data_IF_542681368026
#
_entry.id   IF_542681368026
#
_cell.length_a   1.000
_cell.length_b   1.000
_cell.length_c   1.000
_cell.angle_alpha   90.00
_cell.angle_beta   90.00
_cell.angle_gamma   90.00
#
_symmetry.space_group_name_H-M   'P 1'
#
loop_
_entity.id
_entity.type
_entity.pdbx_description
1 polymer ?
#
# COMPACT_ATOMS: atom_id res chain seq x y z
N UNK A 1 46.54 18.56 -15.66
CA UNK A 1 45.44 17.12 -16.53
C UNK A 1 45.81 17.63 -17.75
N UNK A 2 46.99 17.08 -18.79
CA UNK A 2 47.01 17.12 -19.83
C UNK A 2 45.14 15.91 -20.12
N UNK A 3 44.39 17.40 -20.97
CA UNK A 3 43.14 17.15 -21.88
C UNK A 3 43.75 16.33 -23.51
N UNK A 4 44.07 14.93 -23.00
CA UNK A 4 44.11 14.52 -23.95
C UNK A 4 42.60 14.13 -25.14
N UNK A 5 42.81 15.37 -26.20
CA UNK A 5 41.72 15.26 -26.79
C UNK A 5 40.97 13.66 -27.71
N UNK A 6 40.27 13.34 -27.28
CA UNK A 6 39.82 12.11 -27.92
C UNK A 6 40.01 12.06 -29.51
N UNK A 7 40.29 11.52 -30.43
CA UNK A 7 40.39 11.45 -31.92
C UNK A 7 38.46 10.92 -32.10
N UNK A 8 38.16 11.97 -33.19
CA UNK A 8 36.76 11.53 -33.44
C UNK A 8 36.52 10.81 -34.48
N UNK A 9 35.83 9.64 -34.58
CA UNK A 9 35.48 8.31 -35.37
C UNK A 9 34.44 8.44 -36.30
N UNK A 10 33.57 9.73 -35.67
CA UNK A 10 32.44 10.13 -36.68
C UNK A 10 31.05 8.55 -36.53
N UNK A 11 31.47 7.72 -35.58
CA UNK A 11 30.11 6.85 -35.27
C UNK A 11 29.83 6.57 -34.00
N UNK A 12 29.42 8.13 -33.28
CA UNK A 12 28.87 8.56 -32.22
C UNK A 12 27.44 9.46 -32.22
N UNK A 13 26.60 9.56 -31.32
CA UNK A 13 25.58 10.46 -31.28
C UNK A 13 25.99 12.67 -31.75
N UNK A 14 25.11 12.22 -32.20
CA UNK A 14 24.83 13.84 -32.57
C UNK A 14 25.60 14.96 -31.64
N UNK A 15 24.78 14.66 -30.12
CA UNK A 15 25.18 15.35 -29.26
C UNK A 15 27.00 14.91 -28.81
N UNK A 16 27.50 13.77 -28.99
CA UNK A 16 29.14 13.92 -28.56
C UNK A 16 29.91 14.34 -29.62
N UNK A 17 29.29 14.16 -30.96
CA UNK A 17 30.26 14.93 -31.83
C UNK A 17 30.36 16.78 -31.70
N UNK A 18 28.76 17.02 -31.10
CA UNK A 18 29.23 18.70 -30.94
C UNK A 18 29.76 18.99 -29.48
N UNK A 19 29.78 17.72 -28.80
CA UNK A 19 30.39 18.14 -27.72
C UNK A 19 32.21 17.76 -27.79
N UNK A 20 32.70 16.65 -28.79
CA UNK A 20 33.67 16.59 -29.33
C UNK A 20 34.22 18.30 -30.04
N UNK A 21 33.50 18.86 -30.83
CA UNK A 21 34.08 20.04 -31.58
C UNK A 21 33.56 20.59 -30.62
N UNK A 22 33.01 21.53 -29.50
CA UNK A 22 33.18 22.16 -28.73
C UNK A 22 34.62 22.10 -27.94
N UNK A 23 35.32 20.75 -27.50
CA UNK A 23 36.25 20.23 -26.75
C UNK A 23 37.46 20.82 -27.64
N UNK A 24 37.24 21.00 -29.04
CA UNK A 24 38.26 20.92 -29.89
C UNK A 24 38.34 22.60 -30.17
N UNK A 25 37.35 23.33 -29.81
CA UNK A 25 37.44 24.89 -30.52
C UNK A 25 38.01 25.09 -29.26
N UNK A 26 37.48 24.71 -27.52
CA UNK A 26 38.13 25.31 -26.27
C UNK A 26 39.68 25.33 -26.35
N UNK A 27 40.77 24.46 -27.62
CA UNK A 27 41.75 24.72 -27.68
C UNK A 27 42.57 25.47 -28.45
N UNK A 28 41.70 26.02 -28.86
CA UNK A 28 41.98 27.51 -29.75
C UNK A 28 41.83 28.77 -28.93
N UNK A 29 42.84 29.27 -29.08
CA UNK A 29 43.10 31.08 -28.55
C UNK A 29 42.58 32.16 -29.41
N UNK A 30 42.50 33.14 -29.09
CA UNK A 30 42.08 34.09 -30.17
C UNK A 30 43.00 34.24 -31.32
N UNK A 31 44.63 34.15 -31.02
CA UNK A 31 46.08 34.38 -31.98
C UNK A 31 46.07 32.97 -32.92
N UNK A 32 45.16 32.41 -32.45
CA UNK A 32 45.24 30.39 -33.35
C UNK A 32 44.52 31.13 -34.94
N UNK A 33 45.81 30.80 -35.65
CA UNK A 33 45.64 30.70 -37.15
C UNK A 33 44.57 30.02 -38.12
N UNK A 34 43.88 30.51 -38.84
CA UNK A 34 42.94 29.66 -39.34
C UNK A 34 43.45 28.22 -39.91
N UNK A 35 44.63 28.15 -40.80
CA UNK A 35 45.50 27.44 -40.90
C UNK A 35 45.49 26.68 -40.09
N UNK A 36 46.16 26.77 -38.63
CA UNK A 36 46.33 25.83 -37.18
C UNK A 36 44.68 25.14 -37.15
N UNK A 37 43.93 25.86 -37.41
CA UNK A 37 42.76 25.34 -37.18
C UNK A 37 42.56 23.97 -37.58
N UNK A 38 42.45 24.49 -39.10
CA UNK A 38 42.02 23.34 -40.36
C UNK A 38 42.79 22.14 -39.62
N UNK A 39 44.22 22.34 -39.42
CA UNK A 39 45.32 21.48 -39.12
C UNK A 39 44.70 20.31 -38.12
N UNK A 40 44.58 21.07 -37.03
CA UNK A 40 44.13 20.79 -35.97
C UNK A 40 42.77 19.51 -35.78
N UNK A 41 41.94 20.15 -36.88
CA UNK A 41 40.75 19.36 -36.48
C UNK A 41 41.09 18.08 -37.59
N UNK A 42 41.45 18.39 -38.38
CA UNK A 42 42.03 17.19 -39.50
C UNK A 42 42.95 16.06 -38.80
N UNK A 43 43.64 16.83 -38.00
CA UNK A 43 44.24 15.41 -37.12
C UNK A 43 43.56 15.34 -35.36
N UNK A 44 42.51 15.61 -35.43
CA UNK A 44 41.63 15.41 -34.61
C UNK A 44 40.33 14.38 -34.79
N UNK A 45 40.63 14.26 -35.87
CA UNK A 45 39.89 12.54 -36.66
C UNK A 45 40.15 11.73 -36.97
N UNK A 46 40.12 10.33 -36.35
CA UNK A 46 40.46 8.86 -36.41
C UNK A 46 40.64 8.34 -37.56
N UNK A 47 41.78 8.15 -37.81
CA UNK A 47 42.21 7.31 -39.53
C UNK A 47 41.68 6.31 -39.67
N UNK A 48 40.49 6.07 -40.91
CA UNK A 48 39.76 5.01 -41.13
C UNK A 48 38.58 5.23 -40.94
N UNK A 49 38.11 6.54 -39.83
CA UNK A 49 36.57 6.48 -39.70
C UNK A 49 35.91 6.83 -40.21
N UNK A 50 34.69 6.68 -40.03
CA UNK A 50 33.33 7.25 -40.71
C UNK A 50 33.54 9.14 -40.49
N UNK A 51 34.84 9.67 -39.96
CA UNK A 51 35.00 10.94 -39.71
C UNK A 51 35.66 11.46 -41.26
N UNK A 52 36.78 10.67 -41.25
CA UNK A 52 38.10 10.93 -42.32
C UNK A 52 37.60 10.62 -43.44
N UNK A 53 36.44 9.78 -43.90
CA UNK A 53 35.90 9.70 -44.90
C UNK A 53 34.92 10.47 -45.66
N UNK A 54 33.87 11.26 -44.03
CA UNK A 54 33.34 12.38 -44.75
C UNK A 54 34.22 13.51 -44.71
N UNK A 55 35.09 14.15 -44.08
CA UNK A 55 36.26 14.71 -44.71
C UNK A 55 36.59 14.60 -45.68
N UNK A 56 37.19 13.46 -46.01
CA UNK A 56 37.60 13.19 -47.30
C UNK A 56 36.80 13.78 -48.73
N UNK A 57 35.49 13.21 -48.52
CA UNK A 57 34.88 13.58 -49.32
C UNK A 57 33.99 14.91 -49.69
N UNK A 58 34.40 15.42 -48.89
CA UNK A 58 33.89 17.13 -48.61
C UNK A 58 34.47 17.88 -49.49
N UNK A 59 33.98 18.91 -50.39
CA UNK A 59 34.30 19.95 -51.52
C UNK A 59 35.19 20.40 -51.13
N UNK A 60 36.32 21.10 -51.53
CA UNK A 60 37.18 21.65 -50.88
C UNK A 60 36.75 23.55 -51.00
N UNK A 61 35.60 23.53 -51.61
CA UNK A 61 35.13 25.22 -50.90
C UNK A 61 34.59 24.85 -49.54
N UNK A 62 34.42 23.53 -49.06
CA UNK A 62 33.78 23.61 -47.51
C UNK A 62 34.70 23.41 -46.53
N UNK A 63 35.90 23.01 -47.33
CA UNK A 63 37.20 22.87 -46.04
C UNK A 63 37.99 24.22 -46.32
N UNK A 64 37.93 25.01 -47.25
CA UNK A 64 38.56 26.40 -47.19
C UNK A 64 39.15 27.04 -45.86
N UNK A 65 37.67 27.54 -44.73
CA UNK A 65 38.18 28.14 -43.31
C UNK A 65 37.26 27.71 -42.72
N UNK A 66 37.91 27.39 -41.23
CA UNK A 66 37.10 26.63 -40.25
C UNK A 66 35.98 26.82 -39.84
N UNK A 67 35.05 28.08 -40.22
CA UNK A 67 33.88 28.73 -40.58
C UNK A 67 33.08 27.60 -41.47
N UNK A 68 33.00 26.98 -42.40
CA UNK A 68 32.66 26.78 -43.67
C UNK A 68 32.60 25.27 -43.49
N UNK A 69 33.80 24.98 -42.71
CA UNK A 69 33.92 23.44 -41.86
C UNK A 69 32.93 23.10 -40.99
N UNK A 70 32.91 23.74 -39.78
CA UNK A 70 31.81 23.44 -39.13
C UNK A 70 30.43 23.22 -39.65
N UNK A 71 30.10 24.58 -40.37
CA UNK A 71 28.82 24.56 -41.17
C UNK A 71 28.45 23.11 -41.74
N UNK A 72 29.76 22.41 -41.98
CA UNK A 72 29.36 20.99 -43.05
C UNK A 72 29.27 20.14 -41.81
N UNK A 73 29.80 20.22 -41.02
CA UNK A 73 30.21 19.72 -39.78
C UNK A 73 28.64 19.65 -38.97
N UNK A 74 28.16 20.72 -38.89
CA UNK A 74 26.57 20.81 -38.45
C UNK A 74 25.91 20.34 -39.07
N UNK A 75 25.92 20.32 -40.59
CA UNK A 75 25.10 19.58 -41.37
C UNK A 75 24.99 17.98 -41.23
N UNK A 76 26.17 17.82 -41.00
CA UNK A 76 26.58 16.43 -40.74
C UNK A 76 26.17 15.54 -39.68
N UNK A 77 26.30 15.69 -38.66
CA UNK A 77 26.01 15.90 -37.36
C UNK A 77 25.58 16.79 -36.43
N UNK A 78 24.02 17.25 -37.31
CA UNK A 78 23.36 18.35 -36.30
C UNK A 78 22.84 18.56 -34.94
N UNK A 79 23.12 19.73 -34.06
CA UNK A 79 22.63 19.87 -32.89
C UNK A 79 21.62 19.12 -32.67
N UNK A 80 21.15 18.03 -31.78
CA UNK A 80 20.44 17.54 -31.22
C UNK A 80 19.54 18.96 -30.89
N UNK A 81 18.18 18.82 -31.66
CA UNK A 81 17.10 19.80 -30.77
C UNK A 81 16.91 19.57 -29.71
N UNK A 82 17.09 20.43 -28.48
CA UNK A 82 16.16 20.44 -27.48
C UNK A 82 15.08 20.26 -27.27
N UNK A 83 14.22 19.93 -27.63
CA UNK A 83 12.84 19.27 -27.02
C UNK A 83 13.12 19.85 -26.08
N UNK A 84 12.09 20.96 -25.73
CA UNK A 84 12.02 20.97 -23.96
C UNK A 84 11.30 20.13 -23.69
N UNK A 85 11.76 19.77 -22.49
CA UNK A 85 11.16 18.96 -22.00
C UNK A 85 9.66 18.92 -21.12
N UNK A 86 8.91 18.04 -21.75
CA UNK A 86 7.13 18.29 -21.38
C UNK A 86 7.15 18.36 -19.86
N UNK A 87 6.25 19.33 -19.38
CA UNK A 87 5.98 19.05 -17.99
C UNK A 87 5.60 18.20 -17.02
N UNK A 88 4.69 17.72 -17.99
CA UNK A 88 3.85 16.49 -17.63
C UNK A 88 4.80 15.04 -17.39
N UNK A 89 6.25 15.49 -17.92
CA UNK A 89 7.21 14.35 -17.64
C UNK A 89 7.97 14.49 -16.67
N UNK A 90 8.08 15.94 -16.78
CA UNK A 90 9.04 16.24 -15.21
C UNK A 90 8.05 15.92 -13.89
N UNK A 91 6.58 16.70 -13.91
CA UNK A 91 6.03 16.22 -12.59
C UNK A 91 6.36 14.62 -12.42
N UNK A 92 5.54 13.57 -13.52
CA UNK A 92 5.72 12.35 -13.30
C UNK A 92 7.20 11.67 -12.87
N UNK A 93 7.99 12.59 -13.24
CA UNK A 93 10.03 12.20 -12.09
C UNK A 93 9.95 12.28 -11.27
N UNK A 94 8.74 13.43 -10.40
CA UNK A 94 8.88 14.43 -9.23
C UNK A 94 8.26 12.87 -8.53
N UNK A 95 6.87 13.07 -9.41
CA UNK A 95 5.71 11.25 -8.06
C UNK A 95 6.78 10.31 -8.23
N UNK A 96 7.98 10.22 -8.88
CA UNK A 96 7.94 8.73 -9.10
C UNK A 96 9.55 8.67 -8.40
N UNK A 97 10.21 9.75 -7.99
CA UNK A 97 11.24 10.34 -7.40
C UNK A 97 11.13 9.38 -5.84
N UNK A 98 11.50 8.18 -5.30
CA UNK A 98 11.64 7.65 -4.53
C UNK A 98 12.84 7.33 -3.37
N UNK A 99 13.23 7.48 -2.40
CA UNK A 99 14.24 6.98 -1.46
C UNK A 99 13.37 5.98 -0.54
N UNK A 100 13.98 4.93 -1.30
CA UNK A 100 13.99 3.67 -0.05
C UNK A 100 14.26 3.56 1.52
N UNK A 101 13.72 3.06 2.47
CA UNK A 101 14.31 3.09 3.52
C UNK A 101 15.99 2.70 3.67
N UNK A 102 15.86 1.50 3.31
CA UNK A 102 17.20 0.89 3.31
C UNK A 102 18.34 1.38 2.44
N UNK A 103 17.94 2.20 1.66
CA UNK A 103 18.89 2.89 1.24
C UNK A 103 19.32 4.75 1.56
N UNK A 104 18.64 5.18 2.92
CA UNK A 104 18.57 6.05 3.39
C UNK A 104 20.35 6.43 4.44
N UNK A 105 21.01 7.32 4.23
CA UNK A 105 22.63 7.42 5.08
C UNK A 105 23.70 6.30 4.19
N UNK A 106 23.04 5.69 3.25
CA UNK A 106 24.11 5.25 2.05
C UNK A 106 25.10 5.96 1.34
N UNK A 107 26.23 5.69 1.22
CA UNK A 107 27.02 6.61 0.25
C UNK A 107 26.71 6.35 -1.17
N UNK A 108 26.71 7.36 -1.67
CA UNK A 108 26.16 7.47 -3.20
C UNK A 108 27.17 8.23 -3.84
N UNK A 109 27.19 7.60 -5.54
CA UNK A 109 28.52 8.53 -6.46
C UNK A 109 27.63 9.32 -7.12
N UNK A 110 27.84 10.60 -6.52
CA UNK A 110 26.82 11.55 -8.03
C UNK A 110 27.41 11.39 -8.88
N UNK A 111 26.74 12.16 -10.15
CA UNK A 111 26.76 12.17 -11.24
C UNK A 111 28.66 12.85 -12.00
N UNK A 112 28.70 13.33 -11.02
CA UNK A 112 30.46 14.51 -10.50
C UNK A 112 31.59 13.44 -10.14
N UNK A 113 30.61 12.20 -9.88
CA UNK A 113 32.02 11.24 -9.45
C UNK A 113 32.48 11.45 -7.74
N UNK A 114 31.74 12.44 -7.11
CA UNK A 114 31.19 12.87 -5.21
C UNK A 114 30.79 12.18 -4.77
N UNK A 115 31.01 11.51 -3.60
CA UNK A 115 30.47 10.86 -2.89
C UNK A 115 29.43 11.64 -1.41
N UNK A 116 28.67 11.33 -2.01
CA UNK A 116 26.84 12.25 -1.12
C UNK A 116 26.63 11.18 -0.53
N UNK A 117 25.96 11.66 0.60
CA UNK A 117 24.66 10.58 0.93
C UNK A 117 23.52 10.42 0.34
N UNK A 118 23.19 9.37 0.21
CA UNK A 118 22.00 8.92 -0.30
C UNK A 118 20.40 9.78 -0.32
N UNK A 119 20.34 10.24 0.76
CA UNK A 119 19.20 11.46 1.34
C UNK A 119 19.12 12.83 0.55
N UNK A 120 20.74 13.10 0.57
CA UNK A 120 21.16 14.51 0.02
C UNK A 120 21.13 14.49 -1.23
N UNK A 121 21.69 13.51 -2.10
CA UNK A 121 21.18 13.11 -3.55
C UNK A 121 19.83 13.04 -3.92
N UNK A 122 19.35 12.41 -2.88
CA UNK A 122 17.41 12.66 -3.63
C UNK A 122 17.30 13.79 -3.54
N UNK A 123 17.77 14.61 -2.75
CA UNK A 123 16.99 16.03 -2.38
C UNK A 123 17.49 17.08 -3.46
N UNK A 124 19.05 16.65 -3.71
CA UNK A 124 19.30 17.60 -4.77
C UNK A 124 18.99 16.94 -6.10
N UNK A 125 18.69 15.77 -6.26
CA UNK A 125 17.95 15.39 -7.82
C UNK A 125 16.50 15.92 -7.97
N UNK A 126 15.43 16.07 -6.93
CA UNK A 126 14.09 16.56 -6.34
C UNK A 126 14.80 18.18 -6.59
N UNK A 127 15.54 19.02 -6.39
CA UNK A 127 15.57 20.74 -6.46
C UNK A 127 15.82 20.72 -8.17
N UNK A 128 16.67 20.14 -8.83
CA UNK A 128 17.24 19.73 -10.37
C UNK A 128 15.42 19.46 -11.03
N UNK A 129 14.64 18.92 -10.46
CA UNK A 129 13.74 18.55 -11.17
C UNK A 129 12.76 19.33 -11.21
N UNK A 130 12.62 20.27 -9.80
CA UNK A 130 12.22 21.06 -9.75
C UNK A 130 12.33 22.50 -10.26
N UNK A 131 13.26 23.02 -10.46
CA UNK A 131 13.99 23.84 -11.83
C UNK A 131 13.70 23.60 -12.86
N UNK A 132 13.49 22.47 -13.57
CA UNK A 132 13.10 21.79 -14.89
C UNK A 132 11.37 22.35 -14.70
N UNK A 133 10.63 22.90 -14.08
CA UNK A 133 9.39 23.14 -14.16
C UNK A 133 9.03 24.75 -14.55
N UNK A 134 8.41 24.63 -16.05
CA UNK A 134 8.24 26.53 -16.33
C UNK A 134 7.49 27.08 -15.20
N UNK A 135 7.92 27.93 -14.76
CA UNK A 135 7.48 28.99 -13.77
C UNK A 135 7.38 28.52 -12.25
N UNK A 136 8.04 27.30 -11.77
CA UNK A 136 8.07 26.60 -11.06
C UNK A 136 6.85 25.92 -10.42
N UNK A 137 7.43 25.66 -8.76
CA UNK A 137 5.91 25.53 -8.30
C UNK A 137 5.77 26.38 -7.01
N UNK A 138 5.12 27.35 -7.21
CA UNK A 138 5.12 28.47 -6.13
C UNK A 138 4.32 28.17 -5.12
N UNK A 139 2.88 27.58 -5.32
CA UNK A 139 2.10 26.88 -4.24
C UNK A 139 2.40 25.64 -3.60
N UNK A 140 3.67 25.49 -3.93
CA UNK A 140 4.07 23.88 -3.58
C UNK A 140 3.28 22.54 -3.36
N UNK A 141 2.28 22.64 -4.43
CA UNK A 141 1.13 22.13 -4.98
C UNK A 141 1.93 20.26 -5.44
N UNK A 142 3.51 20.19 -5.28
CA UNK A 142 4.13 18.94 -4.90
C UNK A 142 4.33 18.50 -3.86
N UNK A 143 4.03 19.29 -3.06
CA UNK A 143 4.50 18.96 -1.51
C UNK A 143 4.17 17.44 -1.37
N UNK A 144 3.27 17.61 -1.40
CA UNK A 144 2.57 16.03 -0.91
C UNK A 144 3.33 14.94 -1.29
N UNK A 145 3.34 14.94 -3.11
CA UNK A 145 4.04 13.72 -3.44
C UNK A 145 5.12 13.90 -3.30
N UNK A 146 5.94 14.68 -3.11
CA UNK A 146 7.63 14.90 -2.85
C UNK A 146 7.98 14.26 -1.24
N UNK A 147 7.11 14.49 -0.38
CA UNK A 147 6.65 14.64 1.02
C UNK A 147 6.53 12.50 1.16
N UNK A 148 5.77 11.74 -0.07
CA UNK A 148 5.06 10.73 -0.04
C UNK A 148 6.40 9.77 -0.52
N UNK A 149 7.52 10.41 -1.45
CA UNK A 149 8.63 9.89 -2.14
C UNK A 149 9.57 9.85 -1.02
N UNK A 150 9.61 10.25 0.50
CA UNK A 150 10.53 9.49 1.71
C UNK A 150 9.93 8.43 2.24
N UNK A 151 10.69 7.82 2.57
CA UNK A 151 10.38 6.84 3.95
C UNK A 151 9.80 7.34 5.23
N UNK A 152 8.52 6.96 5.83
CA UNK A 152 8.14 7.63 6.95
C UNK A 152 8.89 8.15 8.40
N UNK A 153 10.31 7.09 8.73
CA UNK A 153 11.15 7.48 9.14
C UNK A 153 12.04 8.41 9.11
N UNK A 154 12.27 9.01 8.13
CA UNK A 154 12.91 10.42 7.41
C UNK A 154 11.58 11.51 7.60
N UNK A 155 10.34 11.38 7.21
CA UNK A 155 9.64 12.27 7.42
C UNK A 155 9.56 12.86 9.13
N UNK A 156 10.02 11.99 9.76
CA UNK A 156 9.61 12.35 11.22
C UNK A 156 10.88 13.22 11.77
N UNK A 157 12.02 13.21 10.99
CA UNK A 157 13.02 14.09 11.39
C UNK A 157 13.00 15.23 10.69
N UNK A 158 12.33 15.25 9.68
CA UNK A 158 11.88 16.94 9.17
C UNK A 158 10.69 17.75 9.89
N UNK A 159 11.29 19.07 10.17
CA UNK A 159 10.05 19.83 10.62
C UNK A 159 8.91 19.90 10.12
N UNK A 160 7.65 19.82 10.38
CA UNK A 160 6.37 19.37 9.52
C UNK A 160 6.25 21.10 8.84
N UNK A 161 5.68 20.66 7.77
CA UNK A 161 6.01 21.62 6.47
C UNK A 161 4.97 22.75 6.22
N UNK A 162 4.30 22.48 7.74
CA UNK A 162 3.83 24.04 8.06
C UNK A 162 4.86 25.05 8.40
N UNK A 163 5.80 24.61 8.80
CA UNK A 163 6.91 25.59 9.22
C UNK A 163 8.22 25.73 8.48
N UNK A 164 8.09 25.04 6.90
CA UNK A 164 9.21 25.08 6.03
C UNK A 164 7.84 26.02 4.88
N UNK A 165 8.23 26.88 4.59
CA UNK A 165 6.99 27.64 3.33
C UNK A 165 7.88 27.95 2.01
N UNK A 166 8.86 27.26 1.70
CA UNK A 166 9.68 27.19 0.34
C UNK A 166 10.64 25.60 0.06
N UNK A 167 10.24 25.28 -0.75
CA UNK A 167 10.73 24.32 -1.39
C UNK A 167 12.50 24.04 -1.25
N UNK A 168 13.11 25.48 -1.13
CA UNK A 168 14.43 25.43 -0.42
C UNK A 168 14.70 25.07 0.89
N UNK A 169 14.03 25.69 1.79
CA UNK A 169 13.93 25.30 3.22
C UNK A 169 14.11 23.82 3.15
N UNK A 170 12.65 23.37 2.51
CA UNK A 170 12.21 21.89 3.21
C UNK A 170 13.34 21.04 2.38
N UNK A 171 13.65 20.80 1.14
CA UNK A 171 15.14 20.72 0.81
C UNK A 171 16.31 20.36 1.39
N UNK A 172 16.94 21.20 2.45
CA UNK A 172 17.91 21.90 3.00
C UNK A 172 17.46 21.13 4.31
N UNK A 173 16.25 21.24 4.72
CA UNK A 173 16.03 20.39 5.92
C UNK A 173 16.46 18.98 5.72
N UNK A 174 16.06 18.58 4.78
CA UNK A 174 15.97 16.97 4.24
C UNK A 174 17.76 16.82 4.21
N UNK A 175 18.53 17.97 3.41
CA UNK A 175 19.62 17.72 3.23
C UNK A 175 20.99 17.86 4.53
N UNK A 176 20.40 18.57 5.70
CA UNK A 176 20.25 18.63 7.26
C UNK A 176 21.04 17.46 8.07
N UNK A 177 20.00 16.83 7.43
CA UNK A 177 19.59 15.37 8.47
C UNK A 177 21.09 14.76 8.81
N UNK A 178 21.40 14.63 9.63
CA UNK A 178 22.86 13.82 9.98
C UNK A 178 22.68 12.28 10.29
N UNK A 179 23.95 11.55 9.77
CA UNK A 179 23.84 10.29 9.96
C UNK A 179 23.43 10.05 10.91
N UNK A 180 23.92 10.47 12.68
CA UNK A 180 23.71 9.97 13.76
C UNK A 180 21.87 9.56 13.67
N UNK A 181 21.08 10.43 13.43
CA UNK A 181 19.76 10.45 13.22
C UNK A 181 19.63 9.39 12.64
N UNK A 182 19.70 9.47 11.39
CA UNK A 182 19.70 7.81 10.33
C UNK A 182 19.79 6.59 11.21
N UNK A 183 21.18 6.48 11.89
CA UNK A 183 21.56 5.16 12.95
C UNK A 183 20.27 5.05 13.39
N UNK A 184 19.77 5.98 14.46
CA UNK A 184 18.97 5.55 15.48
C UNK A 184 18.10 5.48 15.09
N UNK A 185 17.27 6.19 13.61
CA UNK A 185 16.21 5.68 13.03
C UNK A 185 16.35 4.31 12.38
N UNK A 186 17.11 3.80 11.85
CA UNK A 186 17.20 2.26 11.45
C UNK A 186 17.43 1.42 12.73
N UNK A 187 17.87 1.80 14.34
CA UNK A 187 17.83 0.86 15.22
C UNK A 187 16.21 1.28 15.20
N UNK A 188 15.59 2.12 15.48
CA UNK A 188 14.47 2.06 16.27
C UNK A 188 13.34 1.47 15.17
N UNK A 189 13.70 1.54 13.91
CA UNK A 189 13.28 0.79 12.65
C UNK A 189 13.16 -1.18 12.69
N UNK A 190 14.71 -1.17 13.28
CA UNK A 190 14.93 -2.61 13.23
C UNK A 190 14.64 -3.11 14.52
N UNK A 191 14.08 -2.52 15.53
CA UNK A 191 13.44 -2.86 17.30
C UNK A 191 12.04 -3.20 16.86
N UNK A 192 11.52 -2.24 15.57
CA UNK A 192 9.97 -2.49 15.65
C UNK A 192 9.85 -3.33 14.43
N UNK A 193 10.51 -3.84 14.35
CA UNK A 193 10.17 -5.07 13.11
C UNK A 193 10.55 -5.99 13.53
N UNK A 194 11.71 -5.87 14.01
CA UNK A 194 11.49 -7.56 15.37
C UNK A 194 10.61 -7.73 16.46
N UNK A 195 9.80 -6.76 17.03
CA UNK A 195 8.67 -6.77 17.95
C UNK A 195 7.73 -7.51 17.09
N UNK A 196 7.25 -6.67 15.80
CA UNK A 196 6.25 -7.41 15.51
C UNK A 196 6.85 -8.88 15.20
N UNK A 197 7.78 -9.68 14.24
CA UNK A 197 8.12 -10.46 14.12
C UNK A 197 7.98 -11.49 15.44
N UNK A 198 8.06 -10.85 16.70
CA UNK A 198 8.30 -11.73 17.73
C UNK A 198 6.58 -12.20 18.56
N UNK A 199 6.06 -10.60 18.01
CA UNK A 199 4.35 -10.87 18.08
C UNK A 199 3.65 -11.93 17.98
N UNK A 200 4.39 -11.98 16.36
CA UNK A 200 2.92 -12.84 15.12
C UNK A 200 4.11 -14.24 15.60
N UNK A 201 4.96 -14.44 16.18
CA UNK A 201 5.58 -15.72 16.63
C UNK A 201 4.77 -16.26 17.93
N UNK A 202 4.83 -15.33 18.95
CA UNK A 202 3.91 -15.72 20.05
C UNK A 202 2.30 -15.33 19.94
N UNK A 203 2.16 -15.17 18.83
CA UNK A 203 0.61 -15.56 18.27
C UNK A 203 0.02 -16.55 17.39
N UNK A 204 1.52 -17.26 16.73
CA UNK A 204 1.51 -18.72 16.13
C UNK A 204 1.57 -19.18 17.09
N UNK A 205 2.78 -19.50 18.07
CA UNK A 205 2.35 -20.21 19.27
C UNK A 205 1.36 -20.59 20.15
N UNK A 206 0.46 -19.73 20.61
CA UNK A 206 -0.47 -19.31 21.40
C UNK A 206 -1.64 -20.34 20.37
N UNK A 207 -1.84 -19.99 19.03
CA UNK A 207 -2.53 -20.93 18.07
C UNK A 207 -2.37 -22.04 18.20
N UNK A 208 -1.40 -22.57 18.02
CA UNK A 208 -0.19 -24.03 18.08
C UNK A 208 -0.74 -24.48 19.13
N UNK A 209 -0.53 -24.14 20.31
CA UNK A 209 -1.09 -25.32 21.70
C UNK A 209 -2.04 -25.26 21.73
N UNK A 210 -3.35 -24.69 21.54
CA UNK A 210 -4.91 -25.36 21.61
C UNK A 210 -5.19 -26.54 20.60
N UNK A 211 -4.04 -26.75 19.68
CA UNK A 211 -4.65 -27.90 18.82
C UNK A 211 -3.62 -29.10 19.55
N UNK A 212 -3.31 -29.02 20.52
CA UNK A 212 -2.86 -30.37 21.25
C UNK A 212 -3.28 -30.52 22.58
N UNK A 213 -4.15 -30.35 23.27
CA UNK A 213 -4.83 -30.85 24.56
C UNK A 213 -5.31 -32.11 24.15
N UNK A 214 -4.67 -33.30 25.22
CA UNK A 214 -5.11 -34.12 25.11
C UNK A 214 -6.70 -34.40 25.80
N UNK A 215 -7.26 -35.23 24.90
CA UNK A 215 -8.96 -35.51 25.37
C UNK A 215 -8.73 -35.34 26.53
N UNK A 216 -9.22 -34.13 27.49
CA UNK A 216 -9.85 -34.79 29.03
C UNK A 216 -11.13 -35.13 29.04
N UNK A 217 -10.94 -36.62 29.06
CA UNK A 217 -12.33 -37.39 29.37
C UNK A 217 -13.04 -36.73 30.85
N UNK A 218 -14.17 -36.83 30.84
CA UNK A 218 -14.71 -35.91 31.70
C UNK A 218 -15.17 -37.13 32.96
N UNK A 219 -14.87 -36.40 34.02
CA UNK A 219 -14.72 -37.08 35.29
C UNK A 219 -15.85 -38.01 35.50
N UNK A 220 -16.24 -39.68 35.64
CA UNK A 220 -17.01 -40.32 35.91
C UNK A 220 -17.83 -40.07 37.31
N UNK A 221 -19.22 -40.31 36.95
CA UNK A 221 -19.75 -39.36 38.30
C UNK A 221 -20.42 -40.46 39.59
N UNK A 222 -19.60 -40.87 40.61
CA UNK A 222 -20.11 -42.08 41.53
C UNK A 222 -21.26 -41.75 41.79
N UNK A 223 -22.36 -43.04 41.53
CA UNK A 223 -23.53 -43.38 41.65
C UNK A 223 -23.51 -43.95 43.52
N UNK A 224 -24.16 -43.22 44.73
CA UNK A 224 -24.61 -43.58 45.63
C UNK A 224 -26.43 -43.92 45.77
N UNK A 225 -26.46 -45.15 46.72
CA UNK A 225 -28.07 -45.14 46.47
C UNK A 225 -28.95 -44.88 47.93
N UNK A 226 -29.86 -44.32 48.17
CA UNK A 226 -30.99 -44.22 48.92
C UNK A 226 -30.47 -43.91 50.52
N UNK A 227 -30.93 -42.93 50.94
CA UNK A 227 -31.68 -43.55 52.41
C UNK A 227 -32.91 -41.99 52.75
N UNK A 228 -34.03 -41.78 53.00
CA UNK A 228 -35.40 -41.37 53.61
C UNK A 228 -34.69 -40.74 54.71
N UNK A 229 -35.40 -39.42 55.05
CA UNK A 229 -35.81 -39.18 56.01
C UNK A 229 -36.40 -37.70 56.05
N UNK A 230 -38.14 -37.79 56.10
CA UNK A 230 -39.16 -36.09 56.60
C UNK A 230 -38.38 -35.59 57.50
N UNK A 231 -38.87 -34.18 57.55
CA UNK A 231 -39.10 -33.31 58.36
C UNK A 231 -39.97 -32.37 58.06
N UNK A 232 -40.90 -31.80 58.10
CA UNK A 232 -41.99 -30.71 58.10
C UNK A 232 -41.28 -29.53 58.26
N UNK A 233 -41.63 -28.01 57.75
CA UNK A 233 -42.31 -27.37 58.44
C UNK A 233 -42.94 -26.05 58.07
N UNK A 234 -44.01 -25.69 57.17
CA UNK A 234 -44.79 -24.60 57.33
C UNK A 234 -44.63 -23.43 56.29
N UNK A 235 -45.16 -23.08 55.06
CA UNK A 235 -46.66 -22.78 54.88
C UNK A 235 -46.48 -20.97 55.66
N UNK A 236 -46.64 -20.12 54.25
CA UNK A 236 -47.89 -19.26 54.20
C UNK A 236 -47.57 -18.42 52.50
N UNK A 237 -49.62 -18.86 52.49
CA UNK A 237 -50.39 -18.38 51.47
C UNK A 237 -49.88 -16.96 51.20
N UNK A 238 -50.13 -16.57 49.78
CA UNK A 238 -51.43 -15.56 48.84
C UNK A 238 -51.27 -16.05 47.69
N UNK A 239 -52.82 -16.45 47.54
CA UNK A 239 -53.48 -17.14 46.69
C UNK A 239 -53.34 -15.34 45.60
N UNK A 240 -54.27 -15.14 44.37
CA UNK A 240 -55.05 -15.82 43.67
C UNK A 240 -55.64 -14.37 42.19
N UNK A 241 -55.74 -14.68 41.49
CA UNK A 241 -57.23 -14.70 40.34
C UNK A 241 -56.69 -14.84 39.27
N UNK A 242 -57.21 -15.45 37.87
CA UNK A 242 -57.42 -16.56 37.76
C UNK A 242 -58.16 -15.09 36.28
N UNK A 243 -57.73 -15.92 34.70
CA UNK A 243 -59.17 -16.56 33.56
C UNK A 243 -58.54 -15.99 32.65
N UNK A 244 -58.90 -17.72 32.17
CA UNK A 244 -58.97 -18.29 30.86
C UNK A 244 -60.14 -18.23 29.98
N UNK A 245 -60.45 -18.68 29.00
CA UNK A 245 -60.39 -19.06 27.95
C UNK A 245 -61.02 -18.57 26.73
N UNK A 246 -60.76 -18.96 25.22
CA UNK A 246 -61.41 -19.48 24.31
C UNK A 246 -60.93 -19.51 22.85
N UNK A 247 -61.12 -20.50 21.96
CA UNK A 247 -60.58 -21.27 20.74
C UNK A 247 -61.79 -21.73 20.14
N UNK A 248 -61.96 -22.20 18.52
CA UNK A 248 -61.53 -21.43 17.63
C UNK A 248 -62.69 -21.76 16.51
N UNK A 249 -62.54 -21.73 15.18
CA UNK A 249 -62.31 -23.14 14.68
C UNK A 249 -61.35 -23.07 13.04
N UNK A 250 -61.44 -24.26 12.43
CA UNK A 250 -60.63 -24.92 11.20
C UNK A 250 -61.60 -24.59 9.56
N UNK A 251 -61.27 -24.66 8.69
CA UNK A 251 -61.30 -24.92 7.26
C UNK A 251 -60.26 -25.63 6.84
N UNK A 252 -60.81 -26.37 5.29
CA UNK A 252 -59.98 -27.41 4.95
C UNK A 252 -59.44 -27.10 3.34
N UNK A 253 -59.18 -28.58 3.20
CA UNK A 253 -57.69 -28.71 1.97
C UNK A 253 -58.46 -28.29 0.58
N UNK A 254 -57.42 -28.72 -0.64
CA UNK A 254 -57.81 -29.03 -1.81
C UNK A 254 -56.45 -29.66 -2.47
N UNK A 255 -56.22 -30.84 -2.99
CA UNK A 255 -55.23 -31.33 -3.45
C UNK A 255 -55.54 -31.47 -4.73
N UNK A 256 -54.43 -31.81 -6.49
CA UNK A 256 -54.21 -33.08 -6.39
C UNK A 256 -52.86 -33.17 -7.06
N UNK A 257 -51.89 -34.49 -6.82
CA UNK A 257 -51.75 -35.60 -7.58
C UNK A 257 -50.43 -35.05 -8.69
N UNK A 258 -49.46 -35.92 -8.48
CA UNK A 258 -48.84 -37.13 -9.44
C UNK A 258 -46.98 -36.85 -9.84
N UNK A 259 -46.27 -37.80 -9.95
CA UNK A 259 -45.83 -38.81 -9.65
C UNK A 259 -44.17 -39.64 -9.35
N UNK A 260 -44.03 -40.19 -8.54
CA UNK A 260 -42.79 -40.77 -8.12
C UNK A 260 -41.74 -41.51 -9.48
N UNK A 261 -40.68 -41.67 -9.30
CA UNK A 261 -39.55 -42.77 -9.73
C UNK A 261 -38.21 -42.65 -8.93
N UNK A 262 -38.48 -43.84 -8.55
CA UNK A 262 -37.40 -44.22 -7.31
C UNK A 262 -36.22 -44.69 -8.40
N UNK A 263 -35.16 -45.06 -7.07
CA UNK A 263 -33.88 -45.23 -7.19
C UNK A 263 -33.69 -47.23 -7.95
N UNK A 264 -32.65 -47.23 -8.57
CA UNK A 264 -32.75 -48.86 -8.64
C UNK A 264 -31.37 -49.31 -7.53
N UNK A 265 -31.57 -50.42 -6.75
CA UNK A 265 -30.33 -51.07 -6.21
C UNK A 265 -29.60 -51.30 -6.68
N UNK A 266 -28.16 -51.83 -6.13
CA UNK A 266 -27.30 -53.19 -6.55
C UNK A 266 -27.18 -54.10 -5.69
N UNK A 267 -27.01 -55.44 -5.46
CA UNK A 267 -26.98 -55.94 -4.58
C UNK A 267 -25.59 -56.85 -4.54
N UNK A 268 -25.07 -56.96 -3.20
CA UNK A 268 -23.91 -57.35 -2.84
C UNK A 268 -23.35 -59.19 -3.64
N UNK A 269 -22.30 -59.35 -3.09
CA UNK A 269 -22.11 -60.73 -2.98
C UNK A 269 -20.46 -60.78 -2.76
N UNK A 270 -20.05 -60.81 -1.13
CA UNK A 270 -19.53 -62.04 -0.93
C UNK A 270 -18.11 -62.41 -1.29
N UNK A 271 -16.64 -63.21 -0.98
CA UNK A 271 -16.93 -63.96 0.45
C UNK A 271 -15.76 -63.78 1.49
N UNK A 272 -15.83 -64.25 3.00
CA UNK A 272 -14.79 -64.34 3.33
C UNK A 272 -13.53 -65.51 3.58
N UNK A 273 -12.43 -65.26 4.18
CA UNK A 273 -11.39 -66.05 5.04
C UNK A 273 -11.20 -67.05 4.46
N UNK A 274 -9.69 -67.66 5.44
CA UNK A 274 -8.64 -68.20 5.32
C UNK A 274 -7.43 -68.45 3.97
N UNK A 275 -6.36 -68.68 4.25
CA UNK A 275 -5.09 -68.82 5.55
C UNK A 275 -4.15 -68.78 5.70
N UNK A 276 -3.08 -68.34 5.94
CA UNK A 276 -1.47 -69.24 6.56
C UNK A 276 -0.52 -68.07 6.08
N UNK A 277 0.81 -68.02 6.12
CA UNK A 277 1.59 -68.39 7.08
C UNK A 277 3.00 -68.27 7.04
N UNK A 278 3.62 -67.44 8.24
CA UNK A 278 4.79 -67.55 7.96
C UNK A 278 5.51 -67.06 7.14
N UNK A 279 6.62 -65.88 7.54
CA UNK A 279 8.16 -65.58 7.88
C UNK A 279 8.90 -64.16 7.89
N UNK A 280 10.38 -64.06 8.43
CA UNK A 280 10.53 -63.30 8.98
C UNK A 280 11.57 -62.89 8.43
N UNK A 281 12.01 -61.60 9.00
CA UNK A 281 12.98 -60.30 8.32
C UNK A 281 12.90 -59.68 7.31
N UNK A 282 13.37 -58.23 6.99
CA UNK A 282 13.80 -57.31 8.26
C UNK A 282 13.97 -55.95 7.49
N UNK A 283 14.31 -55.11 8.21
CA UNK A 283 13.96 -53.41 7.84
C UNK A 283 15.21 -53.18 6.83
N UNK A 284 13.73 -52.11 5.61
CA UNK A 284 14.72 -50.66 5.51
C UNK A 284 13.48 -49.78 5.09
N UNK A 285 14.03 -48.88 5.11
CA UNK A 285 13.75 -46.86 5.51
C UNK A 285 14.17 -46.25 4.02
N UNK A 286 13.18 -46.64 2.77
CA UNK A 286 13.42 -45.85 1.91
C UNK A 286 12.20 -45.65 0.74
N UNK A 287 10.97 -44.87 1.33
CA UNK A 287 10.00 -44.74 0.28
C UNK A 287 8.55 -43.93 1.40
N UNK A 288 8.75 -42.79 1.76
CA UNK A 288 7.92 -41.97 1.91
C UNK A 288 7.93 -40.37 1.05
N UNK A 289 7.75 -40.97 -0.17
CA UNK A 289 7.67 -39.75 -1.05
C UNK A 289 6.45 -40.22 -2.22
N UNK A 290 5.88 -39.46 -2.31
CA UNK A 290 4.37 -40.40 -3.36
C UNK A 290 3.20 -40.53 -3.08
N UNK A 291 1.91 -40.27 -2.10
CA UNK A 291 0.43 -39.90 -2.21
C UNK A 291 0.22 -38.44 -2.24
N UNK A 292 0.25 -37.73 -2.60
CA UNK A 292 -0.62 -36.72 -2.18
C UNK A 292 -1.42 -36.70 -3.71
N UNK A 293 -2.66 -36.73 -3.36
CA UNK A 293 -3.85 -36.89 -4.36
C UNK A 293 -4.17 -35.76 -4.96
N UNK A 294 -4.45 -35.43 -6.31
CA UNK A 294 -4.53 -34.19 -6.92
C UNK A 294 -6.17 -33.60 -6.20
N UNK A 295 -6.22 -32.36 -5.56
CA UNK A 295 -7.44 -31.42 -4.76
C UNK A 295 -7.76 -31.26 -6.59
N UNK A 296 -9.19 -31.58 -6.18
CA UNK A 296 -10.67 -31.46 -7.65
C UNK A 296 -10.67 -29.43 -7.05
N UNK A 297 -10.47 -28.86 -8.16
CA UNK A 297 -10.72 -27.50 -8.64
C UNK A 297 -11.83 -27.50 -8.40
N UNK A 298 -12.43 -26.76 -6.56
CA UNK A 298 -13.96 -26.13 -6.87
C UNK A 298 -13.73 -24.66 -7.54
N UNK A 299 -14.30 -24.79 -8.33
CA UNK A 299 -14.96 -23.48 -9.45
C UNK A 299 -16.19 -23.02 -8.50
N UNK A 300 -16.35 -21.89 -8.23
CA UNK A 300 -17.49 -21.17 -7.37
C UNK A 300 -17.92 -19.89 -6.77
N UNK A 301 -17.36 -18.64 -7.65
CA UNK A 301 -18.01 -17.65 -6.84
C UNK A 301 -17.97 -16.70 -6.18
N UNK A 302 -16.97 -15.61 -6.18
CA UNK A 302 -17.70 -14.07 -5.91
C UNK A 302 -17.36 -13.25 -4.90
N UNK A 303 -16.43 -13.87 -3.90
CA UNK A 303 -15.87 -12.58 -3.06
C UNK A 303 -14.39 -12.53 -3.63
N UNK A 304 -13.55 -11.46 -2.71
CA UNK A 304 -12.03 -11.06 -3.32
C UNK A 304 -11.41 -12.31 -2.05
N UNK A 305 -11.26 -13.77 -2.47
CA UNK A 305 -10.60 -14.46 -1.48
C UNK A 305 -9.59 -14.53 -2.41
N UNK A 306 -8.57 -13.84 -2.14
CA UNK A 306 -7.26 -13.21 -3.02
C UNK A 306 -7.62 -12.02 -3.96
N UNK A 307 -7.41 -11.30 -4.03
CA UNK A 307 -7.54 -10.37 -5.38
C UNK A 307 -6.05 -10.05 -5.72
N UNK A 308 -5.21 -10.67 -5.20
CA UNK A 308 -3.84 -11.11 -5.85
C UNK A 308 -3.43 -12.15 -5.29
N UNK A 309 -2.60 -13.45 -5.62
CA UNK A 309 -1.79 -14.33 -4.62
C UNK A 309 -0.71 -13.52 -4.31
N UNK A 310 -0.49 -12.37 -4.01
CA UNK A 310 0.82 -11.31 -3.64
C UNK A 310 0.22 -10.65 -1.50
N UNK A 311 0.59 -11.25 -0.91
CA UNK A 311 -0.08 -10.76 0.00
C UNK A 311 0.42 -9.43 0.41
N UNK A 312 1.62 -8.81 -0.19
CA UNK A 312 1.85 -6.91 0.28
C UNK A 312 1.12 -6.70 -0.56
N UNK A 313 0.24 -6.99 -1.74
CA UNK A 313 -0.57 -5.93 -2.37
C UNK A 313 -2.01 -6.25 -1.67
N UNK A 314 -2.50 -7.44 -1.06
CA UNK A 314 -3.52 -8.02 -0.20
C UNK A 314 -3.29 -6.50 0.79
N UNK A 315 -2.42 -6.59 1.77
CA UNK A 315 -2.32 -5.50 2.62
C UNK A 315 -1.91 -4.24 2.49
N UNK A 316 -1.58 -3.76 1.23
CA UNK A 316 -1.81 -2.39 0.82
C UNK A 316 -3.47 -2.12 0.48
N UNK A 317 -4.13 -3.02 -0.37
CA UNK A 317 -5.50 -2.77 -0.41
C UNK A 317 -6.31 -2.66 0.52
N UNK A 318 -6.22 -3.50 2.03
CA UNK A 318 -6.81 -3.46 3.13
C UNK A 318 -6.56 -2.47 3.72
N UNK A 319 -4.98 -1.61 3.58
CA UNK A 319 -4.82 -0.35 3.97
C UNK A 319 -5.75 0.84 3.54
N UNK A 320 -5.96 0.61 2.31
CA UNK A 320 -6.34 1.32 1.35
C UNK A 320 -7.33 1.74 1.84
N UNK A 321 -8.42 0.33 1.79
CA UNK A 321 -10.05 0.34 2.00
C UNK A 321 -10.26 0.79 3.51
N UNK A 322 -9.37 0.78 4.79
CA UNK A 322 -9.26 0.95 6.07
C UNK A 322 -9.09 2.52 6.29
N UNK A 323 -8.18 2.91 5.63
CA UNK A 323 -7.46 4.52 5.77
C UNK A 323 -8.41 5.58 4.94
N UNK A 324 -9.31 4.94 4.01
CA UNK A 324 -9.71 6.20 3.13
C UNK A 324 -11.26 5.52 2.76
N UNK A 325 -11.83 5.03 2.97
CA UNK A 325 -13.70 4.17 3.12
C UNK A 325 -14.14 5.49 2.50
N UNK A 326 -14.72 4.83 0.98
CA UNK A 326 -16.20 5.46 0.72
C UNK A 326 -17.40 5.29 1.47
N UNK A 327 -17.74 6.32 2.38
CA UNK A 327 -18.73 6.02 3.36
C UNK A 327 -20.01 7.09 3.16
N UNK A 328 -21.03 6.52 3.21
CA UNK A 328 -21.96 7.54 3.28
C UNK A 328 -22.64 7.49 4.51
N UNK A 329 -23.25 9.19 4.85
CA UNK A 329 -24.54 9.65 5.88
C UNK A 329 -25.31 8.36 5.72
N UNK A 330 -26.70 7.94 6.72
CA UNK A 330 -27.21 7.47 6.46
C UNK A 330 -29.14 8.54 6.56
N UNK A 331 -28.62 9.43 5.38
CA UNK A 331 -29.59 10.33 5.18
C UNK A 331 -30.07 10.06 3.41
N UNK A 332 -30.98 10.58 3.13
CA UNK A 332 -31.91 10.51 1.79
C UNK A 332 -30.98 10.85 0.70
N UNK A 333 -30.10 11.98 1.19
CA UNK A 333 -29.04 12.36 0.22
C UNK A 333 -27.24 11.31 0.31
N UNK A 334 -27.09 10.69 1.44
CA UNK A 334 -26.66 9.85 1.24
C UNK A 334 -26.30 8.38 0.27
N UNK A 335 -28.25 7.71 0.48
CA UNK A 335 -28.38 7.03 -0.06
C UNK A 335 -28.20 7.04 -1.47
N UNK A 336 -29.02 8.16 -2.13
CA UNK A 336 -28.41 8.53 -3.51
C UNK A 336 -26.98 8.39 -4.49
N UNK A 337 -26.24 9.32 -3.06
CA UNK A 337 -24.79 9.45 -3.49
C UNK A 337 -24.25 7.57 -3.74
N UNK A 338 -24.53 7.28 -2.58
CA UNK A 338 -24.07 5.62 -2.71
C UNK A 338 -24.99 4.78 -3.98
N UNK A 339 -25.95 4.88 -4.14
CA UNK A 339 -26.82 4.27 -5.42
C UNK A 339 -25.88 4.86 -6.88
N UNK A 340 -25.22 6.29 -6.99
CA UNK A 340 -24.66 6.58 -8.36
C UNK A 340 -23.23 6.02 -8.13
N UNK A 341 -22.66 5.95 -6.99
CA UNK A 341 -21.20 5.35 -6.89
C UNK A 341 -21.02 4.29 -6.90
N UNK A 342 -22.37 3.43 -6.45
CA UNK A 342 -22.14 2.18 -6.52
C UNK A 342 -22.57 1.44 -8.23
N UNK A 343 -23.43 2.35 -8.77
CA UNK A 343 -23.84 1.78 -10.20
C UNK A 343 -22.74 2.00 -11.10
N UNK A 344 -21.55 3.67 -11.14
CA UNK A 344 -20.80 3.53 -11.24
C UNK A 344 -19.43 2.65 -11.26
N UNK A 345 -19.32 2.24 -10.10
CA UNK A 345 -18.42 1.39 -9.78
C UNK A 345 -18.49 -0.30 -10.24
N UNK A 346 -19.74 -0.56 -10.10
CA UNK A 346 -20.28 -2.14 -10.68
C UNK A 346 -20.35 -2.34 -12.31
N UNK A 347 -20.43 -0.68 -12.89
CA UNK A 347 -20.22 -1.06 -14.36
C UNK A 347 -19.10 -0.42 -14.99
N UNK A 348 -18.22 0.02 -14.32
CA UNK A 348 -16.48 0.12 -14.48
C UNK A 348 -15.78 -0.94 -14.65
N UNK A 349 -14.12 -0.71 -13.91
CA UNK A 349 -13.15 -1.06 -13.78
C UNK A 349 -13.26 -1.31 -12.41
N UNK A 350 -13.48 -2.44 -12.22
CA UNK A 350 -13.57 -2.78 -10.55
C UNK A 350 -12.46 -2.78 -9.50
N UNK A 351 -12.28 -1.48 -9.88
CA UNK A 351 -10.95 -0.94 -8.72
C UNK A 351 -11.43 -0.77 -7.29
N UNK A 352 -11.10 -2.04 -6.26
CA UNK A 352 -11.93 -1.95 -5.01
C UNK A 352 -10.97 -1.35 -3.95
N UNK A 353 -10.10 -0.41 -4.51
CA UNK A 353 -9.98 0.76 -3.82
C UNK A 353 -10.50 1.85 -3.76
N UNK A 354 -11.40 1.67 -4.80
CA UNK A 354 -12.98 2.69 -4.74
C UNK A 354 -14.24 2.52 -4.31
N UNK A 355 -14.10 0.94 -3.61
CA UNK A 355 -15.37 -0.04 -3.06
C UNK A 355 -16.68 1.02 -2.62
N UNK A 356 -17.45 1.67 -2.62
CA UNK A 356 -19.05 2.28 -2.47
C UNK A 356 -19.24 1.19 -1.04
N UNK A 357 -19.44 1.63 0.17
CA UNK A 357 -20.28 0.72 1.25
C UNK A 357 -21.56 1.28 1.90
N UNK A 358 -22.23 0.48 2.28
CA UNK A 358 -23.50 1.05 2.28
C UNK A 358 -23.73 2.13 3.25
N UNK A 359 -24.59 2.94 3.45
CA UNK A 359 -24.94 4.35 3.99
C UNK A 359 -25.33 3.73 5.42
N UNK A 360 -24.36 4.82 6.30
CA UNK A 360 -25.06 4.22 7.61
C UNK A 360 -23.93 3.28 8.22
N UNK A 361 -22.91 2.34 7.70
CA UNK A 361 -22.12 1.79 8.13
C UNK A 361 -21.42 1.97 8.73
N UNK A 362 -20.50 1.39 9.72
CA UNK A 362 -19.18 1.62 10.13
C UNK A 362 -17.98 1.77 8.81
N UNK A 363 -16.95 2.27 9.16
CA UNK A 363 -15.46 1.99 8.17
C UNK A 363 -15.31 0.73 8.66
N UNK A 364 -15.00 -0.42 7.74
CA UNK A 364 -14.11 -0.94 7.21
C UNK A 364 -13.35 -1.55 8.46
N UNK A 365 -12.68 -3.05 8.76
CA UNK A 365 -11.71 -2.94 9.78
C UNK A 365 -11.88 -2.34 11.14
N UNK A 366 -13.47 -0.83 11.63
CA UNK A 366 -13.41 -0.57 12.59
C UNK A 366 -13.76 -1.34 13.93
N UNK A 367 -14.00 -3.08 13.61
CA UNK A 367 -14.28 -3.94 14.52
C UNK A 367 -15.61 -3.85 14.14
N UNK A 368 -16.71 -3.46 13.27
CA UNK A 368 -17.70 -3.41 13.33
C UNK A 368 -17.79 -4.92 12.72
N UNK A 369 -19.59 -5.50 12.62
CA UNK A 369 -20.15 -6.62 12.49
C UNK A 369 -20.18 -6.96 10.85
N UNK A 370 -19.31 -7.58 10.22
CA UNK A 370 -19.06 -7.49 8.87
C UNK A 370 -20.58 -7.78 8.21
N UNK A 371 -21.39 -8.52 9.24
CA UNK A 371 -23.23 -8.92 8.56
C UNK A 371 -24.00 -7.79 8.07
N UNK A 372 -24.08 -6.83 9.41
CA UNK A 372 -24.43 -5.73 9.19
C UNK A 372 -24.03 -4.02 8.63
N UNK A 373 -22.09 -4.49 9.36
CA UNK A 373 -21.60 -2.95 8.77
C UNK A 373 -21.80 -2.50 10.09
N UNK A 374 -22.25 -2.28 11.18
CA UNK A 374 -22.12 -1.50 12.49
C UNK A 374 -21.21 -1.72 13.34
N UNK A 375 -21.01 -0.55 14.22
CA UNK A 375 -20.23 -1.20 15.36
C UNK A 375 -21.24 -1.31 16.58
N UNK A 376 -21.83 -2.50 17.58
CA UNK A 376 -22.53 -2.70 17.96
C UNK A 376 -22.21 -2.93 19.72
N UNK A 377 -22.79 -2.08 20.92
CA UNK A 377 -23.19 -2.63 21.86
C UNK A 377 -24.01 -3.46 22.58
N UNK A 378 -23.70 -4.69 22.86
CA UNK A 378 -22.81 -5.80 23.02
C UNK A 378 -22.11 -6.25 21.31
N UNK A 379 -20.72 -6.11 21.14
CA UNK A 379 -20.30 -6.36 19.93
C UNK A 379 -20.58 -7.90 19.75
N UNK A 380 -20.75 -8.31 18.48
CA UNK A 380 -20.99 -9.68 17.89
C UNK A 380 -20.40 -9.84 16.84
N UNK A 381 -20.73 -11.48 16.34
CA UNK A 381 -20.16 -11.50 15.68
C UNK A 381 -20.61 -12.21 14.12
N UNK A 382 -20.33 -12.27 12.79
CA UNK A 382 -21.48 -12.54 11.93
C UNK A 382 -22.49 -13.55 11.97
N UNK A 383 -22.28 -14.57 12.90
CA UNK A 383 -22.73 -15.94 13.00
C UNK A 383 -24.18 -15.47 14.26
N UNK A 384 -23.79 -14.29 14.95
CA UNK A 384 -24.41 -13.92 16.18
C UNK A 384 -25.18 -12.61 15.91
N UNK A 385 -24.84 -11.98 14.44
CA UNK A 385 -25.99 -10.86 14.17
C UNK A 385 -26.94 -10.86 14.19
N UNK A 386 -27.85 -9.99 15.47
CA UNK A 386 -29.28 -9.38 15.62
C UNK A 386 -29.79 -8.85 14.64
N UNK A 387 -29.29 -8.33 13.97
CA UNK A 387 -29.88 -7.05 12.96
C UNK A 387 -30.97 -8.14 11.77
N UNK A 388 -31.80 -7.02 11.70
CA UNK A 388 -32.64 -8.37 9.96
C UNK A 388 -32.54 -7.56 8.58
N UNK A 389 -31.57 -6.28 9.13
CA UNK A 389 -31.14 -5.60 7.72
C UNK A 389 -29.48 -5.99 7.83
N UNK A 390 -29.28 -6.43 6.81
CA UNK A 390 -27.98 -7.17 6.13
C UNK A 390 -27.60 -6.28 5.11
N UNK A 391 -25.72 -6.22 4.87
CA UNK A 391 -25.52 -4.94 3.82
C UNK A 391 -25.55 -6.35 2.59
N UNK A 392 -25.13 -5.87 1.66
CA UNK A 392 -24.78 -6.82 0.50
C UNK A 392 -23.63 -7.65 0.66
N UNK A 393 -24.05 -8.55 -0.16
CA UNK A 393 -22.91 -10.43 0.40
C UNK A 393 -21.80 -9.61 -0.06
N UNK A 394 -21.25 -8.84 -1.55
CA UNK A 394 -19.98 -8.35 -1.74
C UNK A 394 -19.32 -7.21 -0.69
N UNK A 395 -19.91 -6.65 0.19
CA UNK A 395 -19.89 -5.96 1.15
C UNK A 395 -19.27 -6.47 2.40
N UNK A 396 -19.98 -7.29 2.22
CA UNK A 396 -19.44 -8.68 3.96
C UNK A 396 -17.96 -8.95 3.67
N UNK A 397 -18.16 -9.49 2.36
CA UNK A 397 -16.90 -9.99 1.25
C UNK A 397 -15.39 -9.24 1.86
N UNK A 398 -16.01 -7.94 1.37
CA UNK A 398 -14.84 -6.59 1.42
C UNK A 398 -14.55 -6.26 2.79
N UNK A 399 -15.62 -6.20 3.47
CA UNK A 399 -15.32 -6.08 5.32
C UNK A 399 -14.62 -7.23 5.91
N UNK A 400 -14.72 -8.70 5.53
CA UNK A 400 -13.94 -9.52 5.47
C UNK A 400 -12.76 -9.56 5.61
N UNK A 401 -12.68 -9.58 4.34
CA UNK A 401 -11.33 -9.03 3.48
C UNK A 401 -10.30 -8.07 4.34
N UNK A 402 -11.08 -7.35 4.40
CA UNK A 402 -9.96 -5.88 5.27
C UNK A 402 -9.88 -6.22 6.84
N UNK A 403 -10.65 -6.79 7.40
CA UNK A 403 -10.62 -7.22 8.83
C UNK A 403 -9.75 -8.22 9.20
N UNK A 404 -9.80 -9.60 7.84
CA UNK A 404 -8.65 -10.52 8.11
C UNK A 404 -7.30 -10.19 7.80
N UNK A 405 -7.19 -9.37 7.02
CA UNK A 405 -5.79 -9.03 6.64
C UNK A 405 -5.32 -8.15 7.69
N UNK A 406 -6.00 -6.85 8.43
CA UNK A 406 -5.59 -5.73 9.27
C UNK A 406 -5.72 -6.46 10.81
N UNK A 407 -6.64 -7.58 11.17
CA UNK A 407 -6.41 -8.36 12.63
C UNK A 407 -6.68 -9.39 12.02
N UNK A 408 -5.65 -10.34 12.06
CA UNK A 408 -5.34 -11.76 12.00
C UNK A 408 -6.05 -11.90 13.37
N UNK A 409 -6.40 -13.55 12.68
CA UNK A 409 -7.11 -14.34 14.22
C UNK A 409 -6.06 -14.43 15.49
N UNK A 410 -5.88 -14.18 16.46
CA UNK A 410 -5.40 -13.93 17.81
C UNK A 410 -5.27 -12.58 18.22
N UNK A 411 -5.56 -11.47 17.56
CA UNK A 411 -5.67 -10.06 18.13
C UNK A 411 -7.25 -9.99 18.24
N UNK A 412 -8.18 -11.03 17.72
CA UNK A 412 -9.39 -10.38 17.42
C UNK A 412 -9.84 -11.00 19.20
N UNK A 413 -9.47 -11.87 20.12
CA UNK A 413 -9.78 -12.56 21.07
C UNK A 413 -9.66 -12.02 22.45
N UNK A 414 -9.59 -10.67 22.16
CA UNK A 414 -9.73 -10.00 23.58
C UNK A 414 -10.74 -9.16 23.63
N UNK A 415 -11.78 -9.14 22.78
CA UNK A 415 -12.97 -8.11 22.44
C UNK A 415 -14.46 -8.42 23.31
N UNK A 416 -13.90 -9.12 24.79
CA UNK A 416 -15.21 -9.36 25.66
C UNK A 416 -14.73 -8.12 26.96
N UNK A 417 -13.88 -7.48 26.92
CA UNK A 417 -13.40 -6.38 28.20
C UNK A 417 -12.49 -5.46 27.40
N UNK A 418 -13.47 -4.51 27.11
CA UNK A 418 -12.67 -2.95 26.48
C UNK A 418 -13.51 -1.82 28.04
N UNK A 419 -12.48 -1.72 28.47
CA UNK A 419 -12.58 -0.73 29.67
C UNK A 419 -13.42 0.52 29.01
N UNK A 420 -15.17 0.79 28.54
CA UNK A 420 -15.72 2.00 28.99
C UNK A 420 -15.06 2.97 29.05
N UNK A 421 -13.90 3.79 28.00
CA UNK A 421 -14.04 5.35 28.28
C UNK A 421 -14.95 5.90 27.70
N UNK A 422 -15.23 6.95 28.88
CA UNK A 422 -16.61 7.67 28.27
C UNK A 422 -16.44 8.50 27.33
N UNK A 423 -16.78 8.47 26.41
CA UNK A 423 -17.21 9.35 25.52
C UNK A 423 -17.91 10.19 25.71
N UNK A 424 -17.89 11.41 26.36
CA UNK A 424 -18.59 12.44 26.11
C UNK A 424 -18.53 13.38 25.18
N UNK A 425 -19.80 13.13 24.31
CA UNK A 425 -20.23 13.88 23.44
C UNK A 425 -20.30 15.75 23.04
N UNK A 426 -20.48 16.28 24.49
CA UNK A 426 -20.79 17.21 24.76
C UNK A 426 -19.86 18.37 25.88
N UNK A 427 -18.63 18.12 25.81
CA UNK A 427 -17.48 19.42 26.33
C UNK A 427 -17.95 20.55 26.46
N UNK A 428 -18.49 20.80 27.77
CA UNK A 428 -19.14 21.60 28.62
C UNK A 428 -18.03 22.76 28.60
N UNK A 429 -17.48 23.54 27.93
CA UNK A 429 -17.05 24.69 27.86
C UNK A 429 -17.87 25.93 27.57
N UNK A 430 -18.01 26.87 29.04
CA UNK A 430 -19.33 27.70 29.62
C UNK A 430 -18.90 29.32 28.26
N UNK A 431 -20.29 29.35 28.22
CA UNK A 431 -19.97 30.59 27.17
C UNK A 431 -19.65 32.19 27.94
N UNK A 432 -19.74 31.73 29.30
CA UNK A 432 -19.21 33.31 29.72
C UNK A 432 -17.89 33.77 29.61
N UNK A 433 -16.73 33.23 29.19
CA UNK A 433 -15.56 33.53 29.28
C UNK A 433 -15.16 34.37 27.99
N UNK A 434 -15.86 34.18 27.26
CA UNK A 434 -15.14 35.29 25.95
C UNK A 434 -16.15 36.80 25.73
N UNK A 435 -15.64 37.16 27.39
CA UNK A 435 -15.75 38.64 27.37
C UNK A 435 -14.74 39.19 27.88
N UNK A 436 -14.35 40.13 27.53
CA UNK A 436 -13.01 40.60 27.87
C UNK A 436 -12.08 39.88 27.38
N UNK A 437 -11.20 40.98 26.28
CA UNK A 437 -10.02 41.13 25.85
C UNK A 437 -10.17 41.76 24.31
N UNK A 438 -10.89 43.15 23.83
CA UNK A 438 -10.68 43.16 23.24
C UNK A 438 -10.72 45.51 23.35
N UNK A 439 -9.36 45.96 23.51
CA UNK A 439 -9.50 47.02 24.06
C UNK A 439 -8.15 47.74 23.99
N UNK A 440 -7.67 47.81 22.93
CA UNK A 440 -6.70 49.06 22.53
C UNK A 440 -6.20 49.29 20.98
N UNK A 441 -6.33 49.87 20.73
CA UNK A 441 -5.89 50.39 19.31
C UNK A 441 -5.13 51.97 20.11
N UNK A 442 -3.90 51.90 19.33
CA UNK A 442 -2.66 53.08 20.04
C UNK A 442 -2.18 53.19 18.60
N UNK A 443 -2.72 54.86 17.94
CA UNK A 443 -2.44 55.16 17.00
C UNK A 443 -0.78 56.18 17.04
N UNK A 444 0.16 55.87 15.94
CA UNK A 444 1.08 56.78 16.40
C UNK A 444 1.95 56.88 14.71
N UNK A 445 1.38 57.36 13.68
CA UNK A 445 1.65 58.49 13.28
C UNK A 445 3.00 59.40 13.68
N UNK A 446 4.70 59.32 13.08
CA UNK A 446 5.18 60.41 13.27
C UNK A 446 6.35 60.03 11.76
N UNK A 447 6.03 60.84 10.62
CA UNK A 447 7.43 61.40 10.55
C UNK A 447 8.70 61.76 10.85
N UNK A 448 9.70 61.30 10.33
CA UNK A 448 11.23 62.56 10.54
C UNK A 448 11.78 61.53 8.85
N UNK A 449 12.34 62.79 7.94
CA UNK A 449 13.68 62.84 7.38
C UNK A 449 14.07 62.14 6.78
#
# INVERSE_FOLDING_TARGET
>A
MTNKTELFRGDCTAEQAQVWLRTLEGTFTEATKEETKLYKFERSVYPGGAAEKWLTDLPDAEKADFKTLVKAFDKKWPMPKYVARPQTLVINEIKTNKLRLEDVGQVVKDKDGTEVLSHQAWAQRTRKLLADIPNGDPGMLLMEHVRDGLPVAVRKLIPPATALETWEKWLAAVEAIDLHSINDLREEHAISTQNEATFTQIAHALNTTHMLSPGRTPPRAPSTPYAVNAVRHTQTDFRQVNQRPTTPPRYTSFNPSTPQRGPPPHMMTSDNTFGGGSTVRPMNSFTRNLMQFPQSPSAGRGGPASLGGDPAKDAELARCLHDNPRLYPNDQAGIQRYGTDYAAWSNGPRDYKLFPFSPGTAAPGSRECWRCGLRTSPPHGAGHCPASAQIPALEYNVRRFVGQILFPPGQRAGISQIIEVPYDPFGGRDPEQLLYDEEEAGNGEELTV
#
